data_IF_454804470397
#
_entry.id   IF_454804470397
#
_cell.length_a   1.000
_cell.length_b   1.000
_cell.length_c   1.000
_cell.angle_alpha   90.00
_cell.angle_beta   90.00
_cell.angle_gamma   90.00
#
_symmetry.space_group_name_H-M   'P 1'
#
loop_
_entity.id
_entity.type
_entity.pdbx_description
1 polymer ?
#
# COMPACT_ATOMS: atom_id res chain seq x y z
N UNK A 1 -0.01 9.09 6.45
CA UNK A 1 -0.21 8.05 8.08
C UNK A 1 1.43 7.25 8.05
N UNK A 2 2.45 7.47 8.83
CA UNK A 2 3.06 6.80 8.98
C UNK A 2 2.91 5.55 9.67
N UNK A 3 4.68 4.19 9.83
CA UNK A 3 4.29 3.02 10.39
C UNK A 3 3.58 2.51 11.83
N UNK A 4 4.37 4.04 12.33
CA UNK A 4 4.01 3.92 13.47
C UNK A 4 2.21 4.11 14.15
N UNK A 5 1.68 5.14 13.30
CA UNK A 5 0.34 5.08 13.40
C UNK A 5 -0.69 4.34 12.86
N UNK A 6 0.19 3.49 12.02
CA UNK A 6 -0.81 2.42 11.20
C UNK A 6 -0.23 1.39 12.16
N UNK A 7 0.40 1.04 13.01
CA UNK A 7 0.44 -0.05 13.99
C UNK A 7 -0.64 0.07 15.40
N UNK A 8 -0.36 1.30 15.59
CA UNK A 8 -1.64 1.56 16.48
C UNK A 8 -2.92 1.46 16.19
N UNK A 9 -3.18 2.24 15.02
CA UNK A 9 -5.05 2.04 14.66
C UNK A 9 -4.90 0.02 14.70
N UNK A 10 -4.06 -0.50 13.72
CA UNK A 10 -3.83 -1.92 13.57
C UNK A 10 -4.13 -2.94 15.17
N UNK A 11 -3.90 -2.21 16.08
CA UNK A 11 -3.76 -2.91 17.35
C UNK A 11 -5.41 -2.22 18.22
N UNK A 12 -5.58 -1.07 17.44
CA UNK A 12 -6.82 -0.53 18.29
C UNK A 12 -8.30 -1.26 17.49
N UNK A 13 -8.16 -2.40 16.12
CA UNK A 13 -8.84 -3.21 15.20
C UNK A 13 -9.79 -1.62 14.72
N UNK A 14 -9.07 -0.61 14.73
CA UNK A 14 -9.52 0.73 13.54
C UNK A 14 -9.09 0.56 11.90
N UNK A 15 -8.71 -0.31 11.67
CA UNK A 15 -8.07 -0.07 10.29
C UNK A 15 -9.49 -1.56 9.28
N UNK A 16 -10.20 -0.50 8.20
CA UNK A 16 -11.50 -1.48 7.71
C UNK A 16 -10.80 -2.00 6.44
N UNK A 17 -10.12 -1.83 5.80
CA UNK A 17 -9.77 -1.86 4.44
C UNK A 17 -8.33 -1.38 4.21
N UNK A 18 -7.60 -2.67 3.73
CA UNK A 18 -6.48 -2.34 3.31
C UNK A 18 -6.13 -2.75 1.68
N UNK A 19 -5.42 -1.20 1.33
CA UNK A 19 -5.25 -1.73 -0.37
C UNK A 19 -4.07 -1.34 -0.96
N UNK A 20 -3.52 -1.82 -1.86
CA UNK A 20 -2.11 -2.18 -2.26
C UNK A 20 -2.74 -1.66 -3.88
N UNK A 21 -2.05 -0.43 -4.36
CA UNK A 21 -2.23 0.37 -5.30
C UNK A 21 -1.08 0.70 -5.77
N UNK A 22 -1.64 -0.16 -7.14
CA UNK A 22 -0.35 0.24 -8.43
C UNK A 22 -0.36 1.76 -9.53
N UNK A 23 0.03 2.52 -9.60
CA UNK A 23 0.25 3.44 -10.11
C UNK A 23 1.70 3.54 -11.50
N UNK A 24 1.98 3.19 -12.48
CA UNK A 24 2.99 3.55 -12.68
C UNK A 24 3.84 2.13 -12.71
N UNK A 25 4.83 1.97 -12.49
CA UNK A 25 5.41 1.12 -12.10
C UNK A 25 5.88 0.64 -10.64
N UNK A 26 5.33 1.45 -9.84
CA UNK A 26 5.18 1.31 -8.66
C UNK A 26 4.25 0.93 -8.19
N UNK A 27 4.53 0.54 -6.20
CA UNK A 27 2.93 0.38 -5.60
C UNK A 27 2.90 1.25 -4.06
N UNK A 28 2.02 1.72 -3.99
CA UNK A 28 1.47 1.92 -2.52
C UNK A 28 0.72 1.54 -1.58
N UNK A 29 0.19 1.78 -0.50
CA UNK A 29 -0.72 1.22 0.25
C UNK A 29 -1.72 2.40 0.29
N UNK A 30 -3.13 2.03 0.41
CA UNK A 30 -4.43 2.98 1.06
C UNK A 30 -4.91 2.34 2.32
N UNK A 31 -5.26 3.08 3.43
CA UNK A 31 -5.91 2.25 4.09
C UNK A 31 -6.75 3.14 4.49
N UNK A 32 -8.26 2.36 4.58
CA UNK A 32 -9.48 2.90 5.61
C UNK A 32 -9.52 2.62 6.58
N UNK A 33 -10.17 4.01 6.98
CA UNK A 33 -10.56 4.06 8.63
C UNK A 33 -11.90 4.30 8.51
N UNK A 34 -12.56 4.56 10.10
CA UNK A 34 -13.67 5.05 10.70
C UNK A 34 -13.72 6.66 9.88
N UNK A 35 -12.28 7.37 9.92
CA UNK A 35 -12.13 8.86 9.16
C UNK A 35 -12.06 8.94 8.04
N UNK A 36 -11.93 8.16 7.15
CA UNK A 36 -11.61 8.17 5.83
C UNK A 36 -10.28 7.29 5.03
N UNK A 37 -10.15 7.63 4.31
CA UNK A 37 -9.21 7.03 3.77
C UNK A 37 -7.23 7.59 4.01
N UNK A 38 -6.06 6.98 3.97
CA UNK A 38 -5.38 7.70 4.61
C UNK A 38 -3.91 6.30 3.61
N UNK A 39 -3.02 7.41 3.17
CA UNK A 39 -1.77 6.41 2.33
C UNK A 39 -0.86 6.34 3.27
N UNK A 40 -0.02 5.49 3.37
CA UNK A 40 1.29 5.41 4.22
C UNK A 40 2.43 5.69 3.71
N UNK A 41 3.27 6.96 4.77
CA UNK A 41 4.38 7.64 4.37
C UNK A 41 5.13 7.23 4.87
N UNK A 42 6.56 7.23 4.54
CA UNK A 42 7.95 8.06 5.20
C UNK A 42 7.81 8.74 6.00
N UNK A 43 8.96 8.64 7.05
CA UNK A 43 9.24 9.47 8.09
C UNK A 43 9.45 10.97 7.59
N UNK A 44 9.81 11.04 6.49
CA UNK A 44 9.99 12.43 6.28
C UNK A 44 8.11 13.10 5.28
N UNK A 45 7.19 12.29 5.67
CA UNK A 45 6.17 12.83 5.06
C UNK A 45 5.84 12.49 3.28
N UNK A 46 6.86 11.84 3.26
CA UNK A 46 6.99 11.31 1.76
C UNK A 46 6.03 9.95 1.61
N UNK A 47 4.94 9.74 0.32
CA UNK A 47 4.24 9.01 0.05
C UNK A 47 5.64 7.79 -0.01
N UNK A 48 4.65 6.80 1.01
CA UNK A 48 5.83 5.29 0.78
C UNK A 48 5.32 4.45 -0.70
N UNK A 49 6.46 4.40 -1.18
CA UNK A 49 6.28 3.25 -2.45
C UNK A 49 7.18 2.09 -2.30
N UNK A 50 6.88 1.19 -3.10
CA UNK A 50 7.75 -0.13 -3.34
C UNK A 50 7.35 -0.55 -5.15
N UNK A 51 8.75 -1.12 -5.61
CA UNK A 51 8.91 -1.41 -6.68
C UNK A 51 8.52 -2.86 -7.29
N UNK A 52 8.23 -3.50 -6.18
CA UNK A 52 7.41 -5.15 -6.73
C UNK A 52 6.48 -5.03 -5.41
N UNK A 53 5.26 -6.21 -6.07
CA UNK A 53 4.62 -6.53 -5.23
C UNK A 53 4.73 -7.14 -4.06
N UNK A 54 5.94 -8.25 -4.53
CA UNK A 54 6.20 -9.08 -3.20
C UNK A 54 6.97 -8.16 -1.97
N UNK A 55 7.65 -7.27 -2.26
CA UNK A 55 8.36 -6.62 -0.75
C UNK A 55 6.97 -5.64 -0.50
N UNK A 56 5.94 -5.18 -1.05
CA UNK A 56 5.09 -4.37 -0.24
C UNK A 56 3.92 -5.52 0.43
N UNK A 57 3.98 -7.05 -0.12
CA UNK A 57 3.10 -7.58 0.54
C UNK A 57 4.05 -8.06 1.92
N UNK A 58 5.10 -8.33 1.91
CA UNK A 58 5.81 -8.89 2.69
C UNK A 58 5.87 -7.63 4.20
N UNK A 59 5.93 -6.63 3.50
CA UNK A 59 5.94 -5.34 4.63
C UNK A 59 4.55 -5.37 5.49
N UNK A 60 3.25 -5.56 4.49
CA UNK A 60 2.00 -5.49 5.60
C UNK A 60 2.04 -6.83 5.91
N UNK A 61 2.48 -7.79 5.67
CA UNK A 61 2.44 -9.23 6.69
C UNK A 61 2.96 -9.27 7.94
N UNK A 62 4.15 -8.53 7.99
CA UNK A 62 5.04 -7.88 8.66
C UNK A 62 4.43 -6.82 9.97
N UNK A 63 3.53 -6.36 9.84
CA UNK A 63 2.61 -6.07 10.38
C UNK A 63 1.42 -6.54 10.86
N UNK A 64 0.92 -7.50 10.51
CA UNK A 64 0.00 -8.53 11.10
C UNK A 64 -1.10 -8.66 10.19
N UNK A 65 -0.78 -7.87 8.76
CA UNK A 65 -2.31 -7.52 7.88
C UNK A 65 -1.94 -8.81 6.85
N UNK A 66 -2.77 -9.43 6.58
CA UNK A 66 -3.10 -10.50 5.85
C UNK A 66 -4.01 -10.80 4.96
N UNK A 67 -5.06 -10.11 5.10
CA UNK A 67 -5.84 -9.37 3.83
C UNK A 67 -5.88 -8.39 3.14
N UNK A 68 -5.61 -8.16 2.09
CA UNK A 68 -5.82 -6.91 1.24
C UNK A 68 -6.63 -6.90 -0.06
N UNK A 69 -6.95 -5.54 -0.65
CA UNK A 69 -7.12 -5.64 -1.60
C UNK A 69 -6.30 -5.38 -2.69
N UNK A 70 -6.21 -5.57 -4.25
CA UNK A 70 -5.59 -4.64 -4.93
C UNK A 70 -6.33 -3.97 -5.80
N UNK A 71 -5.83 -2.92 -6.34
CA UNK A 71 -6.16 -1.86 -7.74
C UNK A 71 -4.89 -1.67 -8.63
N UNK A 72 -4.76 -2.32 -9.56
CA UNK A 72 -3.59 -2.78 -10.62
C UNK A 72 -3.97 -2.49 -11.78
N UNK A 73 -5.21 -0.86 -12.04
CA UNK A 73 -5.81 -0.69 -13.49
C UNK A 73 -4.74 0.36 -14.01
N UNK A 74 -3.83 1.01 -12.99
CA UNK A 74 -2.67 1.56 -13.25
C UNK A 74 -1.44 1.27 -13.26
N UNK A 75 -1.39 0.20 -13.13
CA UNK A 75 -0.19 -0.54 -12.34
C UNK A 75 0.39 -1.29 -13.92
N UNK A 76 1.69 -0.38 -14.18
CA UNK A 76 2.71 -1.37 -15.00
C UNK A 76 3.74 -0.98 -15.11
N UNK A 77 4.13 -2.91 -14.55
CA UNK A 77 5.66 -2.77 -13.35
C UNK A 77 6.57 -2.88 -14.58
N UNK A 78 6.34 -3.25 -15.80
CA UNK A 78 6.98 -3.19 -16.75
C UNK A 78 6.78 -2.78 -18.24
N UNK A 79 7.13 -1.04 -17.85
CA UNK A 79 6.36 -0.26 -18.40
C UNK A 79 6.87 -0.36 -19.69
N UNK A 80 7.72 -1.23 -20.13
CA UNK A 80 8.98 -1.31 -21.62
C UNK A 80 7.54 -2.43 -22.45
N UNK A 81 7.54 -3.28 -21.62
CA UNK A 81 6.61 -4.27 -22.43
C UNK A 81 5.47 -3.99 -22.74
N UNK A 82 4.99 -3.17 -22.45
CA UNK A 82 3.53 -2.53 -22.80
C UNK A 82 3.49 -2.34 -24.50
N UNK A 83 4.38 -1.83 -24.92
CA UNK A 83 4.60 -1.13 -26.57
C UNK A 83 4.64 -2.40 -27.44
N UNK A 84 4.70 -3.49 -26.93
CA UNK A 84 5.25 -4.95 -27.57
C UNK A 84 3.74 -5.63 -27.78
N UNK A 85 2.43 -4.94 -27.10
CA UNK A 85 1.55 -5.72 -27.49
C UNK A 85 0.78 -4.91 -28.33
#
# INVERSE_FOLDING_TARGET
MDKKTMLALADANAIKKVFIIGNGSLLYISIKTLTGEHTIETNNGKLKTWSTLDACAKWLHGLGIGKVQMDIAKWHPNQRGLEII
#
